data_IF_432488797216
#
_entry.id   IF_432488797216
#
_cell.length_a   1.000
_cell.length_b   1.000
_cell.length_c   1.000
_cell.angle_alpha   90.00
_cell.angle_beta   90.00
_cell.angle_gamma   90.00
#
_symmetry.space_group_name_H-M   'P 1'
#
loop_
_entity.id
_entity.type
_entity.pdbx_description
1 polymer ?
#
# COMPACT_ATOMS: atom_id res chain seq x y z
N UNK A 1 10.99 -33.73 2.45
CA UNK A 1 10.74 -33.72 1.11
C UNK A 1 11.05 -32.42 0.89
N UNK A 2 12.09 -32.51 -0.06
CA UNK A 2 13.15 -31.26 -0.20
C UNK A 2 12.42 -30.78 -1.42
N UNK A 3 11.40 -29.99 -1.30
CA UNK A 3 10.69 -29.25 -2.96
C UNK A 3 11.96 -28.43 -4.22
N UNK A 4 11.97 -29.33 -5.17
CA UNK A 4 13.29 -28.89 -6.40
C UNK A 4 12.95 -27.37 -6.21
N UNK A 5 13.48 -26.33 -6.26
CA UNK A 5 12.93 -25.06 -6.94
C UNK A 5 12.62 -25.60 -8.32
N UNK A 6 11.79 -24.29 -8.45
CA UNK A 6 11.01 -24.11 -9.95
C UNK A 6 12.14 -24.10 -10.76
N UNK A 7 11.89 -24.83 -12.07
CA UNK A 7 13.01 -23.92 -13.11
C UNK A 7 12.64 -22.73 -13.51
N UNK A 8 13.55 -21.83 -13.37
CA UNK A 8 13.78 -20.11 -13.79
C UNK A 8 13.74 -19.84 -15.55
N UNK A 9 12.74 -19.68 -15.96
CA UNK A 9 12.90 -19.10 -17.42
C UNK A 9 14.05 -18.42 -17.56
N UNK A 10 14.78 -18.39 -18.25
CA UNK A 10 15.85 -17.49 -18.32
C UNK A 10 15.51 -16.15 -19.38
N UNK A 11 15.52 -15.19 -18.57
CA UNK A 11 15.18 -13.44 -19.54
C UNK A 11 15.71 -13.30 -20.66
N UNK A 12 15.19 -13.71 -22.12
CA UNK A 12 15.50 -13.61 -23.46
C UNK A 12 15.50 -11.74 -23.18
N UNK A 13 14.53 -10.92 -23.18
CA UNK A 13 14.16 -9.89 -23.37
C UNK A 13 15.67 -8.90 -22.83
N UNK A 14 15.90 -8.91 -21.29
CA UNK A 14 17.06 -8.41 -20.74
C UNK A 14 18.48 -8.71 -21.67
N UNK A 15 18.45 -9.83 -21.73
CA UNK A 15 19.94 -10.41 -22.99
C UNK A 15 19.50 -9.58 -23.95
N UNK A 16 18.78 -9.50 -25.04
CA UNK A 16 18.49 -8.94 -26.30
C UNK A 16 19.24 -7.21 -25.70
N UNK A 17 18.22 -6.55 -24.93
CA UNK A 17 18.66 -5.09 -24.85
C UNK A 17 20.12 -5.05 -24.39
N UNK A 18 20.68 -5.88 -23.60
CA UNK A 18 22.23 -6.21 -23.10
C UNK A 18 22.94 -5.98 -24.45
N UNK A 19 22.81 -6.56 -25.36
CA UNK A 19 23.61 -7.20 -26.75
C UNK A 19 23.16 -5.97 -27.53
N UNK A 20 22.13 -4.97 -27.13
CA UNK A 20 22.06 -4.15 -28.34
C UNK A 20 22.27 -3.00 -27.62
N UNK A 21 22.31 -2.62 -26.80
CA UNK A 21 22.84 -1.33 -25.67
C UNK A 21 24.72 -1.61 -25.76
N UNK A 22 25.11 -2.68 -26.51
CA UNK A 22 26.75 -3.32 -26.18
C UNK A 22 27.31 -2.84 -24.55
N UNK A 23 26.56 -3.37 -23.57
CA UNK A 23 26.84 -3.56 -21.98
C UNK A 23 27.59 -5.17 -22.10
N UNK A 24 28.60 -4.72 -21.37
CA UNK A 24 29.13 -6.06 -20.07
C UNK A 24 28.00 -5.99 -19.15
N UNK A 25 28.25 -7.31 -18.72
CA UNK A 25 27.37 -7.50 -16.88
C UNK A 25 28.13 -6.76 -16.22
N UNK A 26 28.96 -6.57 -15.93
CA UNK A 26 29.61 -5.79 -15.54
C UNK A 26 29.89 -4.30 -15.63
N UNK A 27 29.74 -4.07 -17.03
CA UNK A 27 29.38 -2.53 -16.67
C UNK A 27 27.60 -1.91 -16.78
N UNK A 28 27.10 -2.98 -16.95
CA UNK A 28 25.37 -2.71 -16.48
C UNK A 28 25.50 -2.87 -15.05
N UNK A 29 25.93 -3.71 -13.54
CA UNK A 29 26.10 -3.31 -13.12
C UNK A 29 26.41 -2.26 -12.57
N UNK A 30 27.73 -1.66 -13.04
CA UNK A 30 28.35 -0.59 -12.61
C UNK A 30 27.38 0.86 -12.60
N UNK A 31 26.40 0.80 -13.81
CA UNK A 31 25.24 1.55 -14.16
C UNK A 31 24.47 2.02 -13.17
N UNK A 32 23.95 0.64 -12.93
CA UNK A 32 22.66 0.64 -11.98
C UNK A 32 23.24 1.33 -10.47
N UNK A 33 24.35 0.30 -10.25
CA UNK A 33 24.96 1.16 -8.80
C UNK A 33 25.47 2.80 -8.75
N UNK A 34 25.56 2.84 -9.73
CA UNK A 34 26.04 4.40 -10.23
C UNK A 34 24.64 5.53 -10.28
N UNK A 35 23.63 5.07 -11.08
CA UNK A 35 22.26 5.78 -10.98
C UNK A 35 21.17 5.40 -9.47
N UNK A 36 21.97 4.12 -8.81
CA UNK A 36 21.40 4.10 -7.25
C UNK A 36 21.72 4.95 -6.72
N UNK A 37 23.13 5.21 -6.37
CA UNK A 37 23.33 6.33 -5.78
C UNK A 37 23.32 7.99 -5.68
N UNK A 38 22.92 8.40 -7.34
CA UNK A 38 22.03 9.58 -8.10
C UNK A 38 21.14 9.58 -7.33
N UNK A 39 19.89 8.75 -7.00
CA UNK A 39 18.78 8.43 -6.40
C UNK A 39 19.07 7.98 -5.03
N UNK A 40 20.06 8.27 -4.23
CA UNK A 40 20.14 7.96 -2.83
C UNK A 40 20.31 6.55 -2.11
N UNK A 41 20.30 5.68 -3.30
CA UNK A 41 20.41 4.18 -2.70
C UNK A 41 22.13 3.89 -2.97
N UNK A 42 22.25 3.55 -1.66
CA UNK A 42 23.21 2.18 -1.14
C UNK A 42 23.41 0.55 -2.18
N UNK A 43 23.07 0.05 -3.19
CA UNK A 43 23.03 -0.36 -4.24
C UNK A 43 24.77 -0.65 -4.60
N UNK A 44 25.03 -2.39 -4.52
CA UNK A 44 26.22 -2.70 -4.73
C UNK A 44 26.28 -4.18 -5.31
N UNK A 45 25.42 -3.96 -6.57
CA UNK A 45 25.43 -5.29 -7.67
C UNK A 45 26.86 -5.81 -8.43
N UNK A 46 26.76 -6.68 -8.79
CA UNK A 46 27.54 -7.25 -9.77
C UNK A 46 27.47 -7.90 -10.74
N UNK A 47 28.62 -8.36 -11.75
CA UNK A 47 28.17 -9.42 -12.64
C UNK A 47 27.62 -10.53 -12.55
N UNK A 48 27.52 -10.93 -11.36
CA UNK A 48 27.12 -12.40 -10.90
C UNK A 48 25.52 -11.69 -10.72
N UNK A 49 25.28 -10.79 -9.86
CA UNK A 49 23.68 -10.16 -10.20
C UNK A 49 22.77 -10.22 -11.26
N UNK A 50 23.45 -9.51 -12.27
CA UNK A 50 22.98 -9.52 -13.60
C UNK A 50 23.25 -10.85 -14.29
N UNK A 51 24.12 -11.99 -14.25
CA UNK A 51 23.93 -13.33 -14.74
C UNK A 51 22.78 -13.43 -14.10
N UNK A 52 22.19 -13.34 -12.58
CA UNK A 52 21.24 -14.08 -12.44
C UNK A 52 19.84 -13.78 -12.67
N UNK A 53 19.93 -12.29 -13.12
CA UNK A 53 18.95 -11.81 -13.53
C UNK A 53 18.47 -12.33 -15.42
N UNK A 54 19.74 -12.83 -16.03
CA UNK A 54 19.33 -13.21 -16.73
C UNK A 54 18.88 -15.05 -17.17
N UNK A 55 19.06 -15.57 -15.74
CA UNK A 55 18.19 -16.85 -15.58
C UNK A 55 17.39 -16.81 -14.45
N UNK A 56 16.39 -15.67 -15.24
CA UNK A 56 14.79 -15.55 -14.32
C UNK A 56 15.36 -14.99 -13.35
N UNK A 57 15.69 -14.77 -12.35
CA UNK A 57 16.01 -13.91 -11.07
C UNK A 57 15.24 -12.63 -11.30
N UNK A 58 14.16 -11.90 -10.52
CA UNK A 58 13.47 -11.06 -10.37
C UNK A 58 14.23 -9.97 -9.83
N UNK A 59 15.32 -9.11 -9.62
CA UNK A 59 15.64 -7.67 -8.52
C UNK A 59 14.31 -7.42 -7.83
N UNK A 60 14.76 -7.05 -6.99
CA UNK A 60 13.86 -6.23 -5.93
C UNK A 60 13.61 -4.99 -6.04
N UNK A 61 12.52 -4.77 -5.04
CA UNK A 61 12.32 -3.00 -5.36
C UNK A 61 12.42 -2.23 -5.82
N UNK A 62 12.69 -0.79 -6.42
CA UNK A 62 13.00 0.13 -7.46
C UNK A 62 14.10 -0.43 -8.23
N UNK A 63 14.59 -1.83 -8.26
CA UNK A 63 16.12 -1.91 -9.23
C UNK A 63 15.69 -2.32 -10.79
N UNK A 64 14.39 -2.92 -10.66
CA UNK A 64 13.57 -3.23 -11.97
C UNK A 64 13.89 -1.37 -12.99
N UNK A 65 13.22 -0.57 -12.64
CA UNK A 65 13.22 0.62 -12.47
C UNK A 65 14.37 1.39 -13.37
N UNK A 66 15.42 1.35 -12.02
CA UNK A 66 16.81 1.81 -12.39
C UNK A 66 17.56 0.97 -13.32
N UNK A 67 17.03 -0.45 -13.03
CA UNK A 67 17.74 -0.75 -14.70
C UNK A 67 17.56 -0.52 -15.98
N UNK A 68 15.66 -0.21 -15.79
CA UNK A 68 15.05 0.24 -17.41
C UNK A 68 15.93 2.10 -17.65
N UNK A 69 15.72 2.44 -16.73
CA UNK A 69 16.39 4.09 -16.61
C UNK A 69 17.75 3.92 -17.49
N UNK A 70 18.23 3.08 -17.03
CA UNK A 70 20.04 2.55 -17.46
C UNK A 70 19.97 2.29 -19.06
N UNK A 71 18.81 1.18 -19.61
CA UNK A 71 19.08 1.35 -20.82
C UNK A 71 18.47 2.62 -21.63
N UNK A 72 17.15 3.03 -21.31
CA UNK A 72 17.11 4.40 -21.72
C UNK A 72 17.62 5.57 -21.97
N UNK A 73 18.95 5.77 -20.77
CA UNK A 73 19.67 6.72 -21.23
C UNK A 73 20.69 6.24 -22.12
N UNK A 74 20.83 4.79 -22.25
CA UNK A 74 21.72 4.24 -23.25
C UNK A 74 21.23 4.76 -24.99
N UNK A 75 19.94 4.10 -25.43
CA UNK A 75 19.25 3.54 -25.98
C UNK A 75 18.53 5.04 -27.17
N UNK A 76 18.22 6.13 -26.08
CA UNK A 76 17.74 6.77 -26.34
C UNK A 76 16.15 7.05 -26.92
N UNK A 77 15.63 5.61 -26.38
CA UNK A 77 14.52 5.19 -26.40
C UNK A 77 13.77 5.15 -24.97
N UNK A 78 12.08 5.39 -24.52
CA UNK A 78 12.02 4.95 -23.67
C UNK A 78 11.63 3.55 -23.02
N UNK A 79 11.77 3.19 -22.30
CA UNK A 79 12.11 1.45 -21.38
C UNK A 79 11.20 1.57 -20.15
N UNK A 80 10.70 0.68 -19.95
CA UNK A 80 10.31 -0.05 -18.71
C UNK A 80 10.70 -1.41 -18.18
N UNK A 81 10.60 -1.67 -17.14
CA UNK A 81 10.85 -2.84 -16.43
C UNK A 81 10.27 -3.90 -17.22
N UNK A 82 9.10 -4.10 -17.56
CA UNK A 82 8.67 -4.82 -18.49
C UNK A 82 8.94 -5.24 -19.63
N UNK A 83 9.69 -3.79 -20.53
CA UNK A 83 10.21 -4.14 -21.65
C UNK A 83 11.40 -5.39 -21.54
N UNK A 84 12.03 -5.16 -20.32
CA UNK A 84 13.21 -5.89 -19.98
C UNK A 84 12.73 -7.63 -19.53
N UNK A 85 11.60 -7.66 -19.39
CA UNK A 85 11.02 -8.56 -18.66
C UNK A 85 11.32 -8.90 -17.10
N UNK A 86 11.18 -8.07 -16.62
CA UNK A 86 11.74 -7.80 -15.41
C UNK A 86 9.65 -7.44 -14.88
N UNK A 87 9.69 -7.64 -13.66
CA UNK A 87 8.93 -7.34 -13.03
C UNK A 87 8.49 -6.09 -12.47
N UNK A 88 7.24 -5.25 -12.95
CA UNK A 88 7.29 -3.85 -12.78
C UNK A 88 7.55 -3.60 -10.91
N UNK A 89 8.61 -2.77 -10.98
CA UNK A 89 8.80 -2.47 -9.19
C UNK A 89 7.08 -1.46 -8.77
N UNK A 90 6.06 -2.57 -8.36
CA UNK A 90 5.06 -1.94 -8.26
C UNK A 90 5.32 -0.68 -7.47
N UNK A 91 5.05 0.41 -8.25
CA UNK A 91 5.04 1.68 -7.79
C UNK A 91 4.13 1.69 -6.21
N UNK A 92 4.56 2.02 -5.31
CA UNK A 92 3.58 2.44 -4.29
C UNK A 92 2.83 3.66 -4.27
N UNK A 93 1.92 3.33 -5.07
CA UNK A 93 0.85 4.40 -5.72
C UNK A 93 -0.43 4.68 -4.28
N UNK A 94 0.07 3.32 -3.18
CA UNK A 94 -0.94 3.20 -2.02
C UNK A 94 -1.00 4.31 -1.24
N UNK A 95 -1.86 5.55 -1.49
CA UNK A 95 -1.80 6.28 -0.90
C UNK A 95 -1.76 7.90 -1.26
N UNK A 96 -1.38 7.82 -2.89
CA UNK A 96 -0.96 8.90 -3.87
C UNK A 96 -1.50 8.72 -4.95
N UNK A 97 -3.30 8.41 -4.88
CA UNK A 97 -4.33 8.65 -5.78
C UNK A 97 -5.04 8.33 -5.30
N UNK A 98 -6.53 9.41 -5.54
CA UNK A 98 -7.51 9.74 -4.46
C UNK A 98 -8.61 7.89 -5.00
N UNK A 99 -8.75 7.72 -4.20
CA UNK A 99 -9.44 6.32 -3.80
C UNK A 99 -11.07 6.55 -4.75
N UNK A 100 -11.61 5.91 -6.03
CA UNK A 100 -12.37 5.97 -6.68
C UNK A 100 -13.64 5.86 -5.83
N UNK A 101 -13.96 5.52 -4.30
CA UNK A 101 -14.68 5.09 -3.73
C UNK A 101 -14.95 5.09 -2.38
N UNK A 102 -15.49 5.10 -1.31
CA UNK A 102 -14.67 5.29 0.47
C UNK A 102 -14.53 3.81 0.52
N UNK A 103 -14.95 2.68 0.20
CA UNK A 103 -14.50 1.33 0.58
C UNK A 103 -13.11 0.94 0.22
N UNK A 104 -12.59 1.40 -0.74
CA UNK A 104 -11.16 2.18 -1.50
C UNK A 104 -10.88 2.51 -1.20
N UNK A 105 -10.62 3.57 -0.78
CA UNK A 105 -10.11 4.87 0.46
C UNK A 105 -10.07 4.19 1.54
N UNK A 106 -10.85 3.17 2.51
CA UNK A 106 -10.80 2.72 3.87
C UNK A 106 -9.39 1.62 3.20
N UNK A 107 -10.17 0.52 2.70
CA UNK A 107 -8.58 -0.18 2.10
C UNK A 107 -7.43 -0.19 2.37
N UNK A 108 -6.68 1.16 1.45
CA UNK A 108 -5.49 1.85 0.95
C UNK A 108 -5.56 2.49 2.52
N UNK A 109 -6.14 3.36 3.19
CA UNK A 109 -5.46 3.65 4.68
C UNK A 109 -5.31 2.22 5.35
N UNK A 110 -6.16 1.68 5.63
CA UNK A 110 -5.83 0.25 6.37
C UNK A 110 -4.67 -0.35 6.56
N UNK A 111 -4.35 -0.23 5.04
CA UNK A 111 -3.10 -1.08 4.21
C UNK A 111 -1.75 -0.20 4.58
N UNK A 112 -2.02 0.92 4.55
CA UNK A 112 -0.73 1.95 4.85
C UNK A 112 -0.22 2.01 6.44
N UNK A 113 -1.51 1.81 7.21
CA UNK A 113 -1.51 1.97 8.55
C UNK A 113 -0.85 0.83 9.48
N UNK A 114 -1.20 -0.30 8.46
CA UNK A 114 -0.78 -1.75 8.81
C UNK A 114 0.91 -1.67 8.45
N UNK A 115 1.35 -1.40 7.23
CA UNK A 115 2.94 -1.36 6.92
C UNK A 115 3.37 -0.06 7.57
N UNK A 116 2.64 0.68 8.59
CA UNK A 116 2.95 1.72 9.43
C UNK A 116 4.07 1.22 10.71
N UNK A 117 2.97 0.20 11.11
CA UNK A 117 2.89 -1.03 12.27
C UNK A 117 4.53 -1.76 12.13
N UNK A 118 4.87 -2.00 11.07
CA UNK A 118 6.03 -2.68 10.48
C UNK A 118 7.43 -2.17 11.19
N UNK A 119 8.38 -2.92 11.29
CA UNK A 119 9.64 -1.88 11.25
C UNK A 119 10.22 -1.22 10.19
N UNK A 120 10.44 0.01 11.03
CA UNK A 120 11.10 1.24 9.96
C UNK A 120 12.51 0.84 8.97
N UNK A 121 12.51 -0.52 8.93
CA UNK A 121 14.00 -1.16 7.96
C UNK A 121 12.64 -1.40 6.75
N UNK A 122 11.72 -1.48 6.93
CA UNK A 122 11.02 -2.20 5.57
C UNK A 122 10.25 -0.75 4.95
N UNK A 123 9.84 -0.09 5.34
CA UNK A 123 9.65 0.78 5.14
C UNK A 123 10.83 1.64 4.61
N UNK A 124 11.87 1.88 4.99
CA UNK A 124 13.37 2.55 4.21
C UNK A 124 13.28 1.69 2.91
N UNK A 125 12.83 0.69 2.84
CA UNK A 125 13.14 -0.06 1.42
C UNK A 125 12.14 0.43 0.12
N UNK A 126 11.38 1.17 0.86
CA UNK A 126 10.42 1.67 -0.36
C UNK A 126 11.16 3.36 -0.89
N UNK A 127 11.25 3.08 -1.97
CA UNK A 127 12.22 4.61 -2.61
C UNK A 127 10.52 5.32 -2.76
N UNK A 128 10.91 6.79 -2.22
CA UNK A 128 10.44 7.87 -2.72
C UNK A 128 10.54 8.29 -4.26
N UNK A 129 9.56 8.23 -4.98
CA UNK A 129 10.02 8.95 -6.62
C UNK A 129 9.22 10.25 -6.47
N UNK A 130 9.69 11.37 -6.77
CA UNK A 130 9.15 12.65 -6.51
C UNK A 130 8.21 12.38 -7.94
N UNK A 131 8.41 11.69 -9.12
CA UNK A 131 7.45 12.02 -10.43
C UNK A 131 6.20 11.20 -9.89
N UNK A 132 5.59 10.08 -8.72
CA UNK A 132 4.62 9.75 -8.34
C UNK A 132 4.03 10.47 -7.87
N UNK A 133 4.31 11.92 -7.55
CA UNK A 133 3.51 13.16 -7.52
C UNK A 133 2.77 13.62 -8.18
N UNK A 134 2.94 13.29 -9.33
CA UNK A 134 2.50 14.37 -10.46
C UNK A 134 1.21 14.23 -11.05
N UNK A 135 1.10 12.63 -11.29
CA UNK A 135 -0.55 12.61 -11.16
C UNK A 135 -1.72 12.68 -10.10
N UNK A 136 -1.80 12.57 -8.52
CA UNK A 136 -2.49 13.05 -7.85
C UNK A 136 -2.19 14.64 -7.77
N UNK A 137 -1.13 15.42 -7.92
CA UNK A 137 -1.58 16.99 -7.58
C UNK A 137 -1.99 17.09 -8.85
N UNK A 138 -1.81 16.96 -10.24
CA UNK A 138 -2.85 16.90 -11.38
C UNK A 138 -3.87 16.64 -10.83
N UNK A 139 -4.68 15.54 -10.36
CA UNK A 139 -5.98 15.21 -9.85
C UNK A 139 -6.29 15.86 -8.88
N UNK A 140 -5.61 16.21 -7.93
CA UNK A 140 -6.18 17.38 -7.24
C UNK A 140 -6.28 18.22 -7.63
N UNK A 141 -5.79 18.83 -8.50
CA UNK A 141 -5.54 20.73 -9.08
C UNK A 141 -7.04 20.48 -10.07
N UNK A 142 -7.24 19.50 -10.60
CA UNK A 142 -8.46 19.87 -11.95
C UNK A 142 -9.73 18.59 -11.72
N UNK A 143 -9.40 17.96 -9.78
CA UNK A 143 -10.69 16.91 -9.88
C UNK A 143 -11.76 17.68 -9.34
N UNK A 144 -13.29 17.60 -9.88
CA UNK A 144 -13.91 17.70 -8.87
C UNK A 144 -14.08 17.26 -7.07
N UNK A 145 -14.46 18.00 -6.24
CA UNK A 145 -14.06 17.31 -5.03
C UNK A 145 -15.85 16.60 -5.15
N UNK A 146 -16.14 15.18 -4.43
CA UNK A 146 -16.89 14.66 -4.28
C UNK A 146 -18.02 15.52 -3.49
N UNK A 147 -19.36 15.44 -3.98
CA UNK A 147 -20.62 16.50 -3.79
C UNK A 147 -21.34 15.48 -2.44
N UNK A 148 -21.02 14.30 -2.78
CA UNK A 148 -21.70 13.18 -1.44
C UNK A 148 -20.52 12.16 -1.12
N UNK A 149 -20.29 12.20 0.28
CA UNK A 149 -19.27 11.04 0.96
C UNK A 149 -20.29 10.05 1.88
N UNK A 150 -21.33 9.89 1.80
CA UNK A 150 -22.36 9.23 2.83
C UNK A 150 -22.68 7.50 1.64
N UNK A 151 -22.58 6.65 2.21
CA UNK A 151 -23.08 5.75 1.83
C UNK A 151 -24.36 5.02 1.81
N UNK A 152 -25.09 6.05 0.91
CA UNK A 152 -26.47 6.16 0.76
C UNK A 152 -27.40 4.62 -0.34
N UNK A 153 -26.13 3.90 -1.03
CA UNK A 153 -26.75 3.03 -2.04
C UNK A 153 -25.88 1.83 -1.51
N UNK A 154 -26.83 0.97 -1.57
CA UNK A 154 -26.94 -0.75 -1.18
C UNK A 154 -26.18 -1.01 -2.30
N UNK A 155 -24.92 -1.99 -2.26
CA UNK A 155 -24.57 -2.19 -3.53
C UNK A 155 -25.56 -3.52 -4.43
N UNK A 156 -25.94 -2.92 -5.06
CA UNK A 156 -26.92 -4.24 -5.70
C UNK A 156 -26.16 -5.68 -5.97
N UNK A 157 -25.94 -6.53 -5.11
CA UNK A 157 -25.80 -8.06 -4.67
C UNK A 157 -26.32 -8.76 -6.17
N UNK A 158 -26.01 -8.76 -7.00
CA UNK A 158 -26.17 -9.77 -8.12
C UNK A 158 -26.41 -11.34 -7.62
N UNK A 159 -27.48 -11.74 -7.79
CA UNK A 159 -28.00 -12.99 -6.36
C UNK A 159 -26.65 -13.93 -6.60
N UNK A 160 -26.38 -14.30 -6.35
CA UNK A 160 -25.92 -15.90 -5.69
C UNK A 160 -26.99 -16.47 -5.23
N UNK A 161 -27.36 -17.86 -5.58
CA UNK A 161 -28.27 -18.95 -5.36
C UNK A 161 -28.28 -19.65 -4.16
N UNK A 162 -29.73 -19.74 -3.23
CA UNK A 162 -30.17 -20.36 -2.17
C UNK A 162 -29.22 -20.61 -1.22
N UNK A 163 -29.52 -20.38 -0.13
CA UNK A 163 -29.62 -21.08 1.07
C UNK A 163 -30.57 -20.49 2.16
N UNK A 164 -31.22 -21.23 2.50
CA UNK A 164 -32.60 -20.69 3.59
C UNK A 164 -32.33 -19.91 5.09
N UNK A 165 -33.18 -18.99 5.11
CA UNK A 165 -32.55 -18.61 6.91
C UNK A 165 -33.41 -19.52 7.78
N UNK A 166 -33.03 -19.69 9.25
CA UNK A 166 -33.25 -19.75 10.11
C UNK A 166 -34.20 -18.81 10.96
N UNK A 167 -35.18 -18.60 11.64
CA UNK A 167 -35.28 -17.36 12.56
C UNK A 167 -34.05 -17.98 14.14
N UNK A 168 -34.04 -16.46 14.67
CA UNK A 168 -34.11 -16.95 15.99
C UNK A 168 -35.07 -15.92 16.93
N UNK A 169 -35.40 -16.10 17.90
CA UNK A 169 -36.65 -15.73 18.70
C UNK A 169 -35.84 -14.42 19.91
N UNK A 170 -36.22 -13.83 19.41
CA UNK A 170 -35.99 -12.51 21.08
C UNK A 170 -36.47 -12.90 22.66
N UNK A 171 -35.68 -12.76 23.22
CA UNK A 171 -35.49 -12.84 24.57
C UNK A 171 -35.49 -11.41 25.91
N UNK A 172 -36.32 -10.74 26.18
CA UNK A 172 -36.02 -9.70 26.67
C UNK A 172 -35.52 -9.53 28.20
N UNK A 173 -34.66 -9.06 28.59
CA UNK A 173 -34.07 -9.25 30.16
C UNK A 173 -33.27 -7.98 30.29
N UNK A 174 -33.96 -6.69 31.35
CA UNK A 174 -33.59 -5.89 31.95
C UNK A 174 -31.89 -4.96 32.08
N UNK A 175 -32.38 -3.77 32.26
CA UNK A 175 -31.19 -2.71 32.49
C UNK A 175 -30.21 -2.52 33.71
N UNK A 176 -29.03 -3.21 33.88
CA UNK A 176 -27.94 -3.13 34.77
C UNK A 176 -26.36 -2.84 34.44
N UNK A 177 -25.85 -2.15 34.41
CA UNK A 177 -24.28 -1.83 34.13
C UNK A 177 -23.81 -2.92 34.53
N UNK A 178 -23.49 -3.28 33.19
CA UNK A 178 -21.74 -3.73 33.17
C UNK A 178 -20.91 -3.10 32.21
N UNK A 179 -19.98 -3.17 32.31
CA UNK A 179 -18.87 -2.36 32.36
C UNK A 179 -18.51 -2.89 30.96
N UNK A 180 -18.40 -2.55 29.56
CA UNK A 180 -18.32 -3.39 29.02
C UNK A 180 -16.52 -3.69 28.41
N UNK A 181 -16.26 -4.53 28.31
CA UNK A 181 -14.95 -5.04 28.03
C UNK A 181 -14.74 -4.80 26.56
N UNK A 182 -13.63 -4.64 25.80
CA UNK A 182 -13.51 -3.95 24.46
C UNK A 182 -14.09 -5.41 23.52
N UNK A 183 -15.49 -5.05 23.05
CA UNK A 183 -16.02 -5.68 21.98
C UNK A 183 -15.39 -6.12 21.07
N UNK A 184 -15.11 -6.77 20.24
CA UNK A 184 -14.38 -6.79 18.81
C UNK A 184 -15.41 -6.32 18.08
N UNK A 185 -15.34 -5.03 17.42
CA UNK A 185 -16.27 -4.97 16.58
C UNK A 185 -16.47 -5.72 14.73
N UNK A 186 -17.33 -6.34 14.51
CA UNK A 186 -17.87 -6.62 13.38
C UNK A 186 -18.33 -5.97 12.13
N UNK A 187 -18.08 -6.21 11.24
CA UNK A 187 -18.24 -5.31 10.08
C UNK A 187 -20.07 -4.82 10.07
N UNK A 188 -20.16 -3.91 9.21
CA UNK A 188 -21.71 -2.87 9.65
C UNK A 188 -22.49 -2.96 10.97
N UNK A 189 -21.56 -2.58 11.82
CA UNK A 189 -22.08 -2.00 13.94
C UNK A 189 -22.29 -0.50 13.35
N UNK A 190 -23.55 -0.10 13.92
CA UNK A 190 -23.76 1.14 13.81
C UNK A 190 -23.41 2.05 14.57
N UNK A 191 -22.66 3.59 13.60
CA UNK A 191 -21.44 3.99 14.49
C UNK A 191 -22.20 5.24 14.69
N UNK A 192 -22.69 5.42 16.79
CA UNK A 192 -23.11 6.43 17.22
C UNK A 192 -22.11 7.84 17.36
N UNK A 193 -23.67 8.51 17.46
CA UNK A 193 -22.30 9.99 18.08
C UNK A 193 -21.71 9.84 19.13
N UNK A 194 -21.39 9.30 20.34
CA UNK A 194 -20.79 8.83 21.32
C UNK A 194 -19.61 7.78 21.20
N UNK A 195 -19.41 7.05 19.97
CA UNK A 195 -18.38 6.82 18.93
C UNK A 195 -17.50 7.78 18.42
N UNK A 196 -18.36 8.64 17.62
CA UNK A 196 -17.31 9.58 17.32
C UNK A 196 -17.22 11.18 18.48
N UNK A 197 -17.64 11.47 19.09
CA UNK A 197 -17.57 11.97 20.24
C UNK A 197 -16.07 11.23 20.71
N UNK A 198 -16.07 9.92 21.52
CA UNK A 198 -14.58 9.37 21.79
C UNK A 198 -13.58 9.01 20.56
N UNK A 199 -13.75 8.71 19.54
CA UNK A 199 -12.95 9.54 18.71
C UNK A 199 -12.38 10.90 17.94
N UNK A 200 -13.54 12.07 18.69
CA UNK A 200 -12.73 13.46 18.79
C UNK A 200 -11.52 13.44 19.62
N UNK A 201 -11.69 13.04 21.02
CA UNK A 201 -11.34 13.13 22.17
C UNK A 201 -10.35 12.59 21.96
N UNK A 202 -9.94 11.10 21.92
CA UNK A 202 -8.91 10.43 21.34
C UNK A 202 -7.47 11.15 20.15
N UNK A 203 -8.04 11.77 19.50
CA UNK A 203 -7.83 12.51 18.56
C UNK A 203 -6.98 14.28 19.04
N UNK A 204 -8.03 14.18 20.18
CA UNK A 204 -7.28 15.80 20.91
C UNK A 204 -5.82 15.38 21.48
N UNK A 205 -6.38 14.01 22.14
CA UNK A 205 -5.00 13.40 23.03
C UNK A 205 -3.97 12.93 22.20
N UNK A 206 -3.84 12.56 20.86
CA UNK A 206 -3.14 12.74 20.70
C UNK A 206 -1.61 13.67 19.95
N UNK A 207 -3.20 14.80 19.28
CA UNK A 207 -2.64 15.82 18.74
C UNK A 207 -1.59 16.73 20.15
N UNK A 208 -2.37 16.70 21.42
CA UNK A 208 -1.64 17.67 22.50
C UNK A 208 0.14 16.39 23.04
N UNK A 209 0.24 15.35 22.39
CA UNK A 209 1.22 14.47 22.58
C UNK A 209 2.12 14.86 21.07
N UNK A 210 1.64 14.58 20.16
CA UNK A 210 2.52 15.34 18.95
C UNK A 210 3.01 16.54 19.52
N UNK A 211 2.47 17.68 19.59
CA UNK A 211 2.24 18.67 20.11
C UNK A 211 3.40 18.95 20.90
N UNK A 212 3.61 17.82 21.89
CA UNK A 212 4.57 18.18 23.39
C UNK A 212 6.06 17.73 23.17
N UNK A 213 5.95 16.53 22.43
CA UNK A 213 6.90 15.40 23.11
C UNK A 213 7.22 15.25 21.36
N UNK A 214 6.92 15.64 20.27
CA UNK A 214 6.87 15.46 19.25
C UNK A 214 6.03 14.02 18.74
N UNK A 215 6.14 13.66 17.37
CA UNK A 215 5.46 12.46 16.34
C UNK A 215 5.74 10.89 17.04
N UNK A 216 6.85 10.91 16.80
CA UNK A 216 7.77 9.54 17.78
C UNK A 216 6.57 9.06 18.80
N UNK A 217 7.08 9.50 19.51
CA UNK A 217 6.26 8.99 20.90
C UNK A 217 4.99 8.22 20.91
N UNK A 218 3.83 9.04 20.62
CA UNK A 218 2.66 8.25 20.13
C UNK A 218 2.05 7.15 19.09
N UNK A 219 3.01 7.45 18.47
CA UNK A 219 2.87 7.36 16.80
C UNK A 219 2.40 5.57 16.95
N UNK A 220 3.03 4.28 17.85
CA UNK A 220 2.67 3.53 18.35
C UNK A 220 1.36 3.21 18.67
N UNK A 221 0.75 3.84 19.94
CA UNK A 221 -0.74 3.94 20.36
C UNK A 221 -1.70 4.58 19.36
N UNK A 222 -1.37 5.38 18.43
CA UNK A 222 -1.87 5.98 17.37
C UNK A 222 -2.78 4.97 16.50
N UNK A 223 -1.05 4.54 15.92
CA UNK A 223 -1.48 3.61 14.40
C UNK A 223 -2.07 1.94 15.28
N UNK A 224 -2.10 1.71 16.39
CA UNK A 224 -3.04 0.78 17.26
C UNK A 224 -4.50 0.85 17.12
N UNK A 225 -4.10 2.33 17.49
CA UNK A 225 -5.67 2.81 17.68
C UNK A 225 -6.53 2.87 16.35
N UNK A 226 -6.14 3.11 15.55
CA UNK A 226 -6.32 3.92 13.83
C UNK A 226 -6.93 2.36 13.66
N UNK A 227 -6.07 0.71 13.39
CA UNK A 227 -6.38 -0.31 12.85
C UNK A 227 -7.30 -1.16 14.04
N UNK A 228 -7.71 -0.92 15.27
CA UNK A 228 -7.87 -1.53 16.06
C UNK A 228 -9.33 -1.24 16.21
N UNK A 229 -9.53 0.59 16.48
CA UNK A 229 -10.97 1.02 16.53
C UNK A 229 -11.65 1.34 15.55
N UNK A 230 -10.89 2.25 14.46
CA UNK A 230 -10.84 3.24 13.38
C UNK A 230 -11.56 2.48 11.99
N UNK A 231 -10.89 1.67 11.74
CA UNK A 231 -10.83 0.74 10.70
C UNK A 231 -12.17 0.33 10.88
N UNK A 232 -12.69 -0.52 12.12
CA UNK A 232 -13.91 -1.11 12.04
C UNK A 232 -15.17 -0.08 11.72
N UNK A 233 -14.86 1.08 12.41
CA UNK A 233 -16.01 2.00 12.53
C UNK A 233 -16.07 3.00 11.18
N UNK A 234 -15.37 2.64 10.27
CA UNK A 234 -15.16 3.55 8.77
C UNK A 234 -15.99 2.14 7.75
N UNK A 235 -16.06 1.10 8.49
CA UNK A 235 -17.12 -0.15 7.59
C UNK A 235 -18.52 -0.50 8.58
N UNK A 236 -18.46 0.91 9.31
CA UNK A 236 -20.07 0.69 10.06
C UNK A 236 -21.30 1.34 9.25
N UNK A 237 -22.14 1.40 9.42
CA UNK A 237 -23.64 1.85 9.43
C UNK A 237 -23.84 3.31 10.04
N UNK A 238 -24.01 4.60 9.00
CA UNK A 238 -24.18 5.89 9.97
C UNK A 238 -24.93 6.14 9.73
N UNK A 239 -25.56 6.55 10.70
CA UNK A 239 -27.51 7.66 10.96
C UNK A 239 -27.12 8.69 10.27
N UNK A 240 -28.28 9.70 9.27
CA UNK A 240 -28.02 10.84 9.01
C UNK A 240 -28.57 11.63 10.09
N UNK A 241 -27.43 12.52 10.76
CA UNK A 241 -28.62 13.60 11.59
C UNK A 241 -29.08 14.70 10.75
#
# INVERSE_FOLDING_TARGET
>A
MTERPAQRTPNRQLAALIAEAGFSNAGLARRVDQLGLEHGLDLRYDKTSVTRWLRGQQPRGTTPALIAEVFTRRLGRRLTAQDLGLDACAPVYAGLEFAGSPEEAVDIIGGLWRKDSGSHAELRKIAFTPAGLVVPSRDWLIGRADEKVARTEVPVRIPAQGRPATPRLAVPLDPSRRRAAPAERGPGQKVSGGDLAALRSVGELFRSLDDRYGGGHARQALVRYLEHELEPMLRGTYGEQ
#
